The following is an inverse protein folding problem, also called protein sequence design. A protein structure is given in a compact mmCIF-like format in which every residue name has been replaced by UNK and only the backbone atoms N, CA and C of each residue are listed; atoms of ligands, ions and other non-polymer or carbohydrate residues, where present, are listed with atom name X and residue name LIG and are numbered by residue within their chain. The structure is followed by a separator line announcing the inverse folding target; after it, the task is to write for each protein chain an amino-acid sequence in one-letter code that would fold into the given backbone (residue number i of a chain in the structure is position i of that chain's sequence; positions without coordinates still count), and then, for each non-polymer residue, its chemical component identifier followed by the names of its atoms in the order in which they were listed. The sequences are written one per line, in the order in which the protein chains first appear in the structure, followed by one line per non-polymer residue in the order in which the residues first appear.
data_IF_115729481574
#
_entry.id   IF_115729481574
#
_cell.length_a   1.000
_cell.length_b   1.000
_cell.length_c   1.000
_cell.angle_alpha   90.00
_cell.angle_beta   90.00
_cell.angle_gamma   90.00
#
_symmetry.space_group_name_H-M   'P 1'
#
loop_
_entity.id
_entity.type
_entity.pdbx_description
1 polymer ?
#
# COMPACT_ATOMS: atom_id res chain seq x y z
N UNK A 1 3.41 -51.18 -50.17
CA UNK A 1 2.31 -49.75 -50.37
C UNK A 1 1.79 -49.21 -49.57
N UNK A 2 1.79 -47.77 -49.10
CA UNK A 2 2.37 -46.69 -49.75
C UNK A 2 1.08 -45.93 -49.80
N UNK A 3 1.12 -44.92 -48.70
CA UNK A 3 0.55 -43.40 -48.97
C UNK A 3 0.69 -42.56 -47.79
N UNK A 4 1.44 -41.82 -47.17
CA UNK A 4 1.28 -40.83 -46.20
C UNK A 4 0.83 -39.74 -46.99
N UNK A 5 0.32 -39.06 -46.03
CA UNK A 5 -0.53 -37.89 -45.70
C UNK A 5 -0.21 -36.54 -46.55
N UNK A 6 -1.72 -35.88 -47.48
CA UNK A 6 -1.37 -34.14 -48.13
C UNK A 6 -0.87 -33.66 -47.46
N UNK A 7 0.53 -32.97 -47.54
CA UNK A 7 0.57 -31.47 -46.54
C UNK A 7 -0.69 -29.87 -46.96
N UNK A 8 -0.74 -29.32 -46.49
CA UNK A 8 -0.87 -28.12 -46.42
C UNK A 8 -0.37 -26.98 -46.37
N UNK A 9 0.03 -26.36 -47.25
CA UNK A 9 1.12 -25.47 -47.02
C UNK A 9 0.31 -23.95 -46.58
N UNK A 10 1.11 -22.80 -45.97
CA UNK A 10 0.50 -21.41 -45.51
C UNK A 10 0.15 -20.58 -47.07
N UNK A 11 -0.66 -20.16 -46.68
CA UNK A 11 -0.36 -18.61 -47.76
C UNK A 11 0.09 -17.72 -47.71
N UNK A 12 0.53 -17.22 -49.20
CA UNK A 12 1.68 -16.10 -48.96
C UNK A 12 0.86 -14.77 -49.18
N UNK A 13 0.95 -13.54 -48.45
CA UNK A 13 0.28 -12.35 -48.31
C UNK A 13 0.19 -12.27 -49.71
N UNK A 14 -0.86 -11.04 -49.83
CA UNK A 14 -1.29 -10.23 -51.22
C UNK A 14 -0.49 -8.68 -50.35
N UNK A 15 0.21 -7.54 -51.72
CA UNK A 15 0.74 -6.86 -51.56
C UNK A 15 -0.41 -5.98 -52.19
N UNK A 16 -0.78 -4.75 -52.03
CA UNK A 16 -1.67 -3.94 -52.63
C UNK A 16 -1.30 -2.33 -52.30
N UNK A 17 -0.78 -1.95 -53.17
CA UNK A 17 -0.33 -0.23 -53.03
C UNK A 17 -1.50 0.80 -53.39
N UNK A 18 -1.45 1.90 -52.99
CA UNK A 18 -1.66 2.99 -53.48
C UNK A 18 -2.72 3.59 -52.26
N UNK A 19 -2.24 4.72 -51.53
CA UNK A 19 -2.01 6.03 -51.71
C UNK A 19 -3.70 7.41 -51.59
N UNK A 20 -3.80 7.96 -50.53
CA UNK A 20 -4.57 8.83 -50.85
C UNK A 20 -4.02 9.70 -49.07
N UNK A 21 -2.96 10.26 -48.56
CA UNK A 21 -2.98 11.89 -48.13
C UNK A 21 -3.94 12.57 -47.99
N UNK A 22 -4.12 13.00 -46.87
CA UNK A 22 -4.39 14.15 -45.48
C UNK A 22 -3.99 14.22 -44.47
N UNK A 23 -3.68 15.46 -44.55
CA UNK A 23 -3.06 16.78 -43.60
C UNK A 23 -2.94 16.28 -42.11
N UNK A 24 -1.63 15.77 -41.36
CA UNK A 24 -1.16 16.32 -40.47
C UNK A 24 -1.53 17.56 -40.31
N UNK A 25 -1.47 18.22 -38.60
CA UNK A 25 -2.11 19.41 -37.81
C UNK A 25 -0.82 19.69 -37.12
N UNK A 26 -0.30 21.34 -37.65
CA UNK A 26 0.76 21.27 -36.76
C UNK A 26 1.08 21.45 -35.22
N UNK A 27 1.89 21.11 -34.29
CA UNK A 27 1.97 20.47 -33.23
C UNK A 27 1.70 21.91 -32.39
N UNK A 28 1.29 22.20 -31.26
CA UNK A 28 1.00 23.58 -30.52
C UNK A 28 2.35 23.88 -30.04
N UNK A 29 2.62 25.16 -30.41
CA UNK A 29 3.65 26.38 -29.83
C UNK A 29 4.01 26.25 -27.98
N UNK A 30 5.52 26.32 -27.87
CA UNK A 30 5.54 26.21 -26.68
C UNK A 30 5.26 27.47 -25.92
N UNK A 31 4.62 27.48 -24.81
CA UNK A 31 4.36 28.85 -24.12
C UNK A 31 5.48 29.30 -24.00
N UNK A 32 6.07 30.43 -23.93
CA UNK A 32 7.81 31.00 -23.49
C UNK A 32 7.13 31.66 -21.98
N UNK A 33 8.30 30.81 -21.06
CA UNK A 33 8.55 31.67 -19.83
C UNK A 33 8.59 33.14 -20.01
N UNK A 34 7.47 33.73 -19.46
CA UNK A 34 7.63 35.50 -19.46
C UNK A 34 8.39 35.83 -17.49
N UNK A 35 9.93 36.17 -17.75
CA UNK A 35 10.54 36.73 -16.62
C UNK A 35 10.00 37.78 -16.25
N UNK A 36 8.97 38.07 -15.37
CA UNK A 36 8.82 39.42 -14.75
C UNK A 36 9.29 40.00 -14.02
N UNK A 37 10.54 40.91 -13.89
CA UNK A 37 11.12 41.08 -12.69
C UNK A 37 10.41 42.52 -12.15
N UNK A 38 9.46 42.00 -10.78
CA UNK A 38 8.98 43.30 -9.99
C UNK A 38 9.95 43.38 -8.68
N UNK A 39 10.60 44.44 -8.51
CA UNK A 39 11.30 45.35 -7.18
C UNK A 39 10.16 44.81 -6.61
N UNK A 40 10.82 44.71 -4.96
CA UNK A 40 9.76 44.85 -3.52
C UNK A 40 9.00 46.49 -3.33
N UNK A 41 8.07 46.31 -2.91
CA UNK A 41 7.61 47.24 -1.50
C UNK A 41 6.67 46.79 -0.51
N UNK A 42 6.84 46.58 0.74
CA UNK A 42 6.53 46.60 1.64
C UNK A 42 4.75 46.41 1.95
N UNK A 43 4.29 45.23 2.85
CA UNK A 43 2.36 45.28 3.02
C UNK A 43 2.86 45.89 4.67
N UNK A 44 2.37 46.51 4.58
CA UNK A 44 1.40 46.62 6.64
C UNK A 44 0.28 47.38 5.81
N UNK A 45 -0.70 46.93 6.50
CA UNK A 45 -1.93 47.41 6.97
C UNK A 45 -2.91 45.98 7.41
N UNK A 46 -3.43 46.47 8.81
CA UNK A 46 -4.14 46.81 9.22
C UNK A 46 -5.13 45.58 9.77
N UNK A 47 -5.22 44.82 10.67
CA UNK A 47 -6.30 44.08 11.41
C UNK A 47 -7.82 45.13 11.07
N UNK A 48 -8.65 43.91 10.88
CA UNK A 48 -10.31 44.23 10.61
C UNK A 48 -10.82 43.69 12.04
N UNK A 49 -10.99 44.52 12.75
CA UNK A 49 -12.22 44.26 13.27
C UNK A 49 -13.69 44.12 13.31
N UNK A 50 -14.07 43.11 13.61
CA UNK A 50 -15.40 42.55 13.27
C UNK A 50 -15.73 43.29 14.55
N UNK A 51 -16.76 43.88 14.17
CA UNK A 51 -18.24 43.96 15.62
C UNK A 51 -18.68 42.74 15.68
N UNK A 52 -18.81 42.69 17.76
CA UNK A 52 -19.82 41.75 18.52
C UNK A 52 -20.79 42.30 18.48
N UNK A 53 -22.33 41.58 18.54
CA UNK A 53 -23.67 41.80 18.93
C UNK A 53 -23.50 42.08 20.22
N UNK A 54 -24.64 42.86 20.42
CA UNK A 54 -24.58 42.75 22.60
C UNK A 54 -25.77 41.71 23.05
N UNK A 55 -25.26 40.84 23.88
CA UNK A 55 -25.33 40.16 24.85
C UNK A 55 -24.63 39.44 26.08
N UNK A 56 -23.79 40.54 26.38
CA UNK A 56 -22.76 40.22 27.48
C UNK A 56 -23.44 40.50 28.91
N UNK A 57 -23.70 39.37 29.81
CA UNK A 57 -23.93 39.97 30.98
C UNK A 57 -23.20 40.26 32.31
N UNK A 58 -22.65 41.10 32.64
CA UNK A 58 -21.88 41.37 33.40
C UNK A 58 -21.67 40.94 34.74
N UNK A 59 -20.87 40.02 35.42
CA UNK A 59 -20.91 40.44 37.31
C UNK A 59 -19.97 41.24 37.00
N UNK A 60 -19.91 42.25 38.28
CA UNK A 60 -19.36 43.37 39.07
C UNK A 60 -19.11 42.82 40.44
N UNK A 61 -17.47 42.46 40.80
CA UNK A 61 -17.86 42.44 41.58
C UNK A 61 -17.07 43.52 42.58
N UNK A 62 -17.22 44.01 44.01
CA UNK A 62 -16.89 45.42 44.72
C UNK A 62 -15.72 45.01 45.47
N UNK A 63 -15.04 46.33 45.51
CA UNK A 63 -13.43 46.05 46.15
C UNK A 63 -13.32 46.21 47.35
N UNK A 64 -12.26 45.22 47.73
CA UNK A 64 -11.74 45.29 49.59
C UNK A 64 -12.25 44.12 50.29
N UNK A 65 -11.65 43.41 50.82
CA UNK A 65 -12.44 42.51 52.22
C UNK A 65 -11.67 40.93 51.87
N UNK A 66 -10.90 40.78 52.82
CA UNK A 66 -10.06 39.46 52.88
C UNK A 66 -10.74 38.09 52.52
N UNK A 67 -9.98 37.43 51.65
CA UNK A 67 -10.19 35.89 50.89
C UNK A 67 -9.96 34.93 52.04
N UNK A 68 -10.99 33.78 52.80
CA UNK A 68 -10.29 32.66 53.69
C UNK A 68 -10.17 31.51 52.28
N UNK A 69 -8.61 30.98 53.20
CA UNK A 69 -8.49 29.29 52.04
C UNK A 69 -9.45 28.16 52.11
N UNK A 70 -9.87 27.50 50.89
CA UNK A 70 -10.00 26.40 50.90
C UNK A 70 -9.19 25.31 50.87
N UNK A 71 -9.24 24.30 52.01
CA UNK A 71 -8.40 23.39 52.54
C UNK A 71 -8.17 22.33 50.94
N UNK A 72 -6.89 22.20 50.46
CA UNK A 72 -5.94 21.12 49.67
C UNK A 72 -4.61 20.46 51.13
N UNK A 73 -5.22 19.32 51.11
CA UNK A 73 -4.24 18.43 51.94
C UNK A 73 -3.30 18.60 50.81
N UNK A 74 -2.08 18.17 51.54
CA UNK A 74 -0.58 18.67 50.83
C UNK A 74 -0.32 16.98 49.83
N UNK A 75 0.94 17.17 49.02
CA UNK A 75 1.81 16.21 48.39
C UNK A 75 3.05 15.69 48.74
N UNK A 76 3.83 14.77 48.49
CA UNK A 76 4.94 15.62 48.14
C UNK A 76 5.58 15.07 46.86
N UNK A 77 6.50 15.42 46.03
CA UNK A 77 7.89 15.84 45.25
C UNK A 77 7.28 15.03 43.67
N UNK A 78 7.67 16.34 42.95
CA UNK A 78 7.54 16.30 41.74
C UNK A 78 9.54 16.37 41.23
N UNK A 79 10.04 15.18 40.38
CA UNK A 79 11.01 15.64 39.93
C UNK A 79 10.81 15.13 38.51
N UNK A 80 11.35 16.10 37.62
CA UNK A 80 11.43 16.30 36.69
C UNK A 80 11.00 15.48 34.88
N UNK A 81 10.84 16.37 34.21
CA UNK A 81 9.48 16.03 32.99
C UNK A 81 10.53 15.24 32.11
N UNK A 82 10.31 14.31 31.49
CA UNK A 82 10.31 13.91 30.33
C UNK A 82 9.32 12.56 30.01
N UNK A 83 8.31 12.17 28.76
CA UNK A 83 7.76 11.26 28.23
C UNK A 83 6.08 11.41 27.86
N UNK A 84 6.31 11.30 26.39
CA UNK A 84 4.81 11.63 25.81
C UNK A 84 4.02 9.94 25.68
N UNK A 85 2.78 10.01 26.18
CA UNK A 85 1.79 9.22 26.13
C UNK A 85 1.29 8.54 24.67
N UNK A 86 1.39 7.55 25.19
CA UNK A 86 1.81 6.48 24.34
C UNK A 86 0.66 5.09 24.53
N UNK A 87 -0.29 5.29 23.30
CA UNK A 87 -1.33 4.24 23.61
C UNK A 87 -0.74 2.73 23.28
N UNK A 88 -0.17 2.15 23.85
CA UNK A 88 0.30 1.18 23.40
C UNK A 88 -0.87 -0.31 23.11
N UNK A 89 -1.05 -0.11 21.97
CA UNK A 89 -1.52 -1.53 21.06
C UNK A 89 -0.85 -2.56 21.94
N UNK A 90 -1.11 -3.97 22.36
CA UNK A 90 0.23 -4.46 22.91
C UNK A 90 0.11 -5.33 21.28
N UNK A 91 1.36 -5.43 21.38
CA UNK A 91 1.67 -6.24 20.06
C UNK A 91 2.11 -7.73 20.18
N UNK A 92 0.81 -8.03 19.91
CA UNK A 92 0.71 -9.69 20.38
C UNK A 92 2.30 -10.73 20.10
N UNK A 93 2.82 -10.97 21.01
CA UNK A 93 4.51 -11.63 21.10
C UNK A 93 4.01 -13.15 20.21
N UNK A 94 2.84 -13.21 19.73
CA UNK A 94 2.51 -15.06 19.64
C UNK A 94 3.03 -15.28 18.18
N UNK A 95 3.07 -16.67 18.17
CA UNK A 95 3.85 -17.03 16.40
C UNK A 95 3.10 -16.89 15.62
N UNK A 96 3.82 -16.18 14.45
CA UNK A 96 2.78 -15.76 13.32
C UNK A 96 2.20 -17.12 12.78
N UNK A 97 1.08 -16.90 12.97
CA UNK A 97 0.30 -18.15 11.91
C UNK A 97 -0.10 -17.70 10.84
N UNK A 98 -0.51 -18.53 10.35
CA UNK A 98 -0.91 -18.69 8.79
C UNK A 98 -2.23 -19.30 8.85
N UNK A 99 -3.11 -17.96 8.45
CA UNK A 99 -4.66 -18.53 8.31
C UNK A 99 -5.06 -19.32 6.90
N UNK A 100 -4.61 -20.50 7.04
CA UNK A 100 -4.52 -21.15 5.76
C UNK A 100 -5.98 -21.50 5.17
N UNK A 101 -5.47 -21.67 3.62
CA UNK A 101 -7.22 -21.93 2.99
C UNK A 101 -7.14 -23.47 2.51
N UNK A 102 -8.62 -23.91 1.99
CA UNK A 102 -8.28 -25.44 2.01
C UNK A 102 -7.89 -26.01 0.56
N UNK A 103 -7.65 -25.45 -0.49
CA UNK A 103 -7.44 -26.04 -1.42
C UNK A 103 -5.74 -25.71 -1.82
N UNK A 104 -4.56 -26.12 -2.65
CA UNK A 104 -3.38 -25.89 -2.62
C UNK A 104 -2.96 -26.83 -3.83
N UNK A 105 -1.87 -26.42 -4.52
CA UNK A 105 -1.19 -26.65 -5.40
C UNK A 105 -1.07 -25.89 -6.70
N UNK A 106 -0.14 -26.28 -7.70
CA UNK A 106 0.15 -25.91 -9.44
C UNK A 106 -1.26 -25.61 -9.46
N UNK A 107 -2.28 -24.62 -9.96
CA UNK A 107 -3.19 -24.61 -10.84
C UNK A 107 -4.75 -24.52 -10.31
N UNK A 108 -3.93 -24.74 -8.90
CA UNK A 108 -5.55 -24.68 -8.06
C UNK A 108 -6.33 -23.53 -7.64
N UNK A 109 -5.75 -22.03 -8.01
CA UNK A 109 -6.31 -20.78 -8.45
C UNK A 109 -5.76 -20.45 -6.88
N UNK A 110 -4.76 -20.70 -6.12
CA UNK A 110 -4.80 -20.79 -4.48
C UNK A 110 -3.63 -19.95 -4.24
N UNK A 111 -4.19 -18.59 -3.74
CA UNK A 111 -3.82 -16.94 -3.57
C UNK A 111 -3.25 -16.66 -2.19
N UNK A 112 -2.04 -16.46 -1.72
CA UNK A 112 -1.42 -16.44 -0.54
C UNK A 112 -1.82 -15.12 0.00
N UNK A 113 -2.25 -14.20 0.80
CA UNK A 113 -1.86 -12.56 0.99
C UNK A 113 -1.26 -12.45 1.99
N UNK A 114 0.53 -11.69 2.00
CA UNK A 114 0.81 -11.59 3.05
C UNK A 114 0.38 -9.94 3.26
N UNK A 115 -0.28 -9.77 4.94
CA UNK A 115 -0.78 -8.51 5.20
C UNK A 115 -0.16 -8.16 6.09
N UNK A 116 0.09 -6.96 5.80
CA UNK A 116 0.80 -5.80 7.28
C UNK A 116 -0.28 -5.61 8.28
N UNK A 117 0.46 -6.16 9.56
CA UNK A 117 -0.40 -6.03 10.52
C UNK A 117 -1.38 -7.58 10.88
N UNK A 118 -1.15 -7.38 12.46
CA UNK A 118 -2.23 -8.54 12.37
C UNK A 118 -3.64 -8.44 12.40
N UNK A 119 -4.23 -6.85 12.79
CA UNK A 119 -5.66 -6.22 12.99
C UNK A 119 -5.83 -6.20 11.20
N UNK A 120 -5.13 -6.10 10.53
CA UNK A 120 -5.68 -5.89 8.96
C UNK A 120 -5.59 -7.43 8.09
N UNK A 121 -4.43 -8.16 8.42
CA UNK A 121 -4.67 -9.73 8.22
C UNK A 121 -5.87 -10.76 8.80
N UNK A 122 -6.39 -10.04 10.04
CA UNK A 122 -7.32 -10.97 10.52
C UNK A 122 -8.79 -10.11 9.85
N UNK A 123 -9.15 -8.57 9.56
CA UNK A 123 -10.08 -8.04 8.55
C UNK A 123 -10.07 -9.00 7.51
N UNK A 124 -9.18 -9.14 6.38
CA UNK A 124 -8.87 -9.98 5.16
C UNK A 124 -9.16 -11.24 5.61
N UNK A 125 -9.12 -12.00 6.46
CA UNK A 125 -9.43 -13.37 7.03
C UNK A 125 -10.77 -13.94 6.52
N UNK A 126 -11.43 -12.37 7.28
CA UNK A 126 -13.01 -12.67 7.30
C UNK A 126 -13.81 -12.28 5.98
N UNK A 127 -13.20 -11.67 4.64
CA UNK A 127 -13.77 -11.48 3.90
C UNK A 127 -13.15 -11.99 2.68
N UNK A 128 -12.59 -12.93 2.95
CA UNK A 128 -11.50 -14.15 2.02
C UNK A 128 -12.74 -14.96 1.51
N UNK A 129 -12.17 -15.73 0.05
CA UNK A 129 -12.63 -16.74 0.18
C UNK A 129 -11.63 -17.86 0.86
N UNK A 130 -11.98 -18.51 2.10
CA UNK A 130 -11.29 -19.81 2.62
C UNK A 130 -10.78 -20.79 1.78
N UNK A 131 -11.70 -21.20 0.87
CA UNK A 131 -11.38 -22.40 -0.10
C UNK A 131 -10.27 -22.23 -0.80
N UNK A 132 -9.76 -20.56 -1.41
CA UNK A 132 -8.51 -20.48 -2.15
C UNK A 132 -7.77 -19.50 -1.45
N UNK A 133 -7.99 -18.67 -1.09
CA UNK A 133 -7.21 -17.91 -0.59
C UNK A 133 -6.62 -17.66 1.19
N UNK A 134 -5.43 -17.82 1.33
CA UNK A 134 -4.36 -17.82 2.67
C UNK A 134 -4.41 -16.37 3.21
N UNK A 135 -3.56 -16.42 4.51
CA UNK A 135 -3.73 -15.07 4.71
C UNK A 135 -2.15 -15.42 5.85
N UNK A 136 -1.46 -14.41 6.14
CA UNK A 136 -0.46 -14.39 6.64
C UNK A 136 -0.20 -13.03 6.91
N UNK A 137 -0.03 -12.87 8.52
CA UNK A 137 0.47 -11.79 9.28
C UNK A 137 1.99 -11.22 9.19
N UNK A 138 1.82 -9.88 8.57
CA UNK A 138 3.14 -9.37 8.72
C UNK A 138 3.91 -8.75 10.02
N UNK A 139 4.07 -9.11 10.89
CA UNK A 139 4.32 -8.76 12.42
C UNK A 139 5.39 -8.24 12.45
N UNK A 140 5.61 -6.72 12.46
CA UNK A 140 6.10 -5.94 12.73
C UNK A 140 6.84 -5.20 11.21
N UNK A 141 7.90 -4.68 11.12
CA UNK A 141 8.95 -4.16 10.19
C UNK A 141 9.70 -5.37 9.18
N UNK A 142 9.89 -5.35 8.52
CA UNK A 142 10.23 -6.86 7.97
C UNK A 142 12.03 -6.58 7.95
N UNK A 143 12.90 -7.93 8.51
CA UNK A 143 14.11 -6.91 8.35
C UNK A 143 14.93 -6.58 7.07
N UNK A 144 15.53 -6.01 6.88
CA UNK A 144 16.19 -5.30 5.71
C UNK A 144 17.42 -6.62 5.26
N UNK A 145 16.67 -7.92 4.46
CA UNK A 145 17.33 -8.84 4.01
C UNK A 145 18.58 -8.56 2.82
N UNK A 146 17.98 -7.56 2.45
CA UNK A 146 19.61 -7.23 1.47
C UNK A 146 20.90 -7.13 2.27
N UNK A 147 20.61 -6.71 3.53
CA UNK A 147 21.88 -6.37 3.87
C UNK A 147 22.19 -6.87 5.39
N UNK A 148 21.54 -7.82 5.25
CA UNK A 148 21.46 -8.85 6.70
C UNK A 148 22.00 -10.05 6.17
N UNK A 149 22.80 -10.95 7.22
CA UNK A 149 23.50 -12.11 6.86
C UNK A 149 22.05 -12.68 6.51
N UNK A 150 22.55 -14.10 5.96
CA UNK A 150 21.42 -15.14 5.76
C UNK A 150 21.23 -15.95 7.32
N UNK A 151 21.80 -16.05 8.27
CA UNK A 151 21.64 -16.31 9.64
C UNK A 151 20.63 -15.37 10.24
N UNK A 152 20.80 -14.25 10.36
CA UNK A 152 19.64 -13.04 10.58
C UNK A 152 18.37 -13.48 9.82
N UNK A 153 18.46 -13.28 8.78
CA UNK A 153 17.15 -13.31 8.07
C UNK A 153 16.59 -14.88 7.88
N UNK A 154 17.21 -16.07 8.68
CA UNK A 154 16.34 -16.99 8.85
C UNK A 154 16.18 -17.15 10.26
N UNK A 155 16.46 -15.79 11.22
CA UNK A 155 16.26 -16.05 11.93
C UNK A 155 15.06 -15.27 12.68
N UNK A 156 14.21 -14.48 11.50
CA UNK A 156 13.09 -13.54 11.37
C UNK A 156 12.17 -14.56 11.19
N UNK A 157 10.82 -14.39 11.96
CA UNK A 157 9.90 -14.89 12.49
C UNK A 157 8.98 -15.39 10.80
N UNK A 158 8.36 -13.91 10.05
CA UNK A 158 8.18 -13.49 8.53
C UNK A 158 8.53 -14.37 7.99
N UNK A 159 9.89 -14.19 7.79
CA UNK A 159 10.30 -14.58 6.30
C UNK A 159 10.71 -16.54 6.83
N UNK A 160 10.71 -16.93 7.65
CA UNK A 160 10.40 -18.48 8.32
C UNK A 160 9.26 -18.61 8.00
N UNK A 161 8.20 -18.02 8.26
CA UNK A 161 7.03 -18.68 7.93
C UNK A 161 6.52 -18.44 7.18
N UNK A 162 6.72 -17.15 5.80
CA UNK A 162 6.40 -17.23 4.63
C UNK A 162 7.40 -18.47 4.04
N UNK A 163 8.61 -18.64 4.41
CA UNK A 163 9.18 -19.75 3.79
C UNK A 163 7.88 -21.57 3.81
N UNK A 164 8.13 -21.55 5.16
CA UNK A 164 7.21 -22.59 5.48
C UNK A 164 6.10 -22.42 4.62
N UNK A 165 5.20 -21.67 5.02
CA UNK A 165 3.91 -20.95 3.72
C UNK A 165 3.91 -21.21 2.44
N UNK A 166 5.06 -21.03 2.11
CA UNK A 166 5.26 -21.36 0.59
C UNK A 166 6.08 -22.68 0.46
N UNK A 167 6.02 -23.89 1.58
CA UNK A 167 6.93 -24.55 0.89
C UNK A 167 7.91 -24.96 0.18
N UNK A 168 8.70 -23.87 0.68
CA UNK A 168 10.72 -23.59 0.13
C UNK A 168 11.19 -23.78 1.26
N UNK A 169 11.95 -24.77 1.72
CA UNK A 169 13.06 -25.26 2.64
C UNK A 169 14.14 -24.30 2.24
N UNK A 170 14.87 -24.42 3.48
CA UNK A 170 16.41 -23.45 3.60
C UNK A 170 17.32 -24.88 2.95
N UNK A 171 17.77 -24.33 1.65
CA UNK A 171 18.76 -24.70 1.39
C UNK A 171 18.18 -25.95 -0.01
N UNK A 172 16.69 -25.68 -0.13
CA UNK A 172 16.13 -26.92 -1.28
C UNK A 172 16.32 -25.84 -2.43
N UNK A 173 16.40 -26.97 -3.28
CA UNK A 173 16.17 -26.08 -4.85
C UNK A 173 15.08 -25.55 -5.18
N UNK A 174 14.42 -24.31 -5.15
CA UNK A 174 12.93 -24.02 -5.44
C UNK A 174 12.50 -24.75 -6.47
N UNK A 175 11.62 -25.56 -6.50
CA UNK A 175 10.83 -26.15 -7.75
C UNK A 175 9.62 -25.77 -7.80
N UNK A 176 8.77 -24.86 -8.83
CA UNK A 176 7.59 -24.68 -9.07
C UNK A 176 6.50 -25.60 -9.01
N UNK A 177 6.51 -27.06 -9.32
CA UNK A 177 5.55 -27.96 -9.18
C UNK A 177 5.55 -28.42 -7.02
N UNK A 178 6.08 -27.90 -6.42
CA UNK A 178 6.20 -28.17 -5.22
C UNK A 178 5.33 -26.90 -3.92
N UNK A 179 5.02 -25.59 -5.28
CA UNK A 179 4.23 -24.40 -4.70
C UNK A 179 2.93 -24.56 -4.03
N UNK A 180 3.03 -24.48 -2.94
CA UNK A 180 1.56 -24.47 -1.93
C UNK A 180 0.49 -23.25 -2.95
N UNK A 181 0.92 -22.49 -3.20
CA UNK A 181 -0.06 -21.54 -3.88
C UNK A 181 0.14 -21.02 -4.67
N UNK A 182 -0.35 -20.85 -5.97
CA UNK A 182 0.14 -20.20 -6.75
C UNK A 182 0.22 -18.86 -7.13
N UNK A 183 -0.30 -18.11 -6.40
CA UNK A 183 0.16 -16.31 -6.30
C UNK A 183 0.24 -15.91 -5.08
N UNK A 184 0.81 -15.33 -4.93
CA UNK A 184 1.40 -14.52 -3.58
C UNK A 184 1.28 -12.85 -3.87
N UNK A 185 0.56 -12.63 -2.88
CA UNK A 185 -0.06 -11.34 -2.80
C UNK A 185 0.08 -10.54 -1.80
N UNK A 186 1.11 -8.87 -2.26
CA UNK A 186 1.53 -8.16 -0.83
C UNK A 186 0.21 -7.25 -0.48
N UNK A 187 -0.22 -7.11 0.10
CA UNK A 187 -1.43 -5.89 0.84
C UNK A 187 -0.81 -5.23 2.17
N UNK A 188 -0.37 -3.87 1.63
CA UNK A 188 0.54 -3.22 2.66
C UNK A 188 -0.55 -2.15 3.12
N UNK A 189 -0.63 -1.04 4.01
CA UNK A 189 -1.70 0.01 4.33
C UNK A 189 -0.82 1.04 3.21
N UNK A 190 -1.64 1.96 2.73
CA UNK A 190 -1.41 2.68 1.61
C UNK A 190 -0.63 3.92 1.71
N UNK A 191 0.25 4.06 3.20
CA UNK A 191 1.07 5.12 3.69
C UNK A 191 2.88 4.85 3.62
N UNK A 192 3.46 5.31 3.98
CA UNK A 192 5.19 5.38 3.60
C UNK A 192 5.33 4.02 4.22
N UNK A 193 5.44 3.70 5.26
CA UNK A 193 5.79 2.82 6.50
C UNK A 193 5.28 1.68 5.85
N UNK A 194 3.74 1.44 4.66
CA UNK A 194 3.73 0.23 4.38
C UNK A 194 4.17 0.05 2.93
N UNK A 195 4.77 0.77 2.10
CA UNK A 195 5.72 0.64 1.18
C UNK A 195 6.96 0.27 1.42
N UNK A 196 7.53 0.48 2.25
CA UNK A 196 8.86 0.31 3.26
C UNK A 196 8.34 -1.16 3.84
N UNK A 197 7.59 -1.37 4.41
CA UNK A 197 7.26 -2.95 5.23
C UNK A 197 7.46 -3.90 4.09
N UNK A 198 6.64 -3.66 2.24
CA UNK A 198 6.30 -4.10 1.36
C UNK A 198 7.87 -4.15 0.11
N UNK A 199 8.55 -2.96 0.28
CA UNK A 199 9.87 -3.15 -0.29
C UNK A 199 10.54 -4.07 0.26
N UNK A 200 10.42 -4.17 1.81
CA UNK A 200 11.57 -5.11 2.29
C UNK A 200 11.19 -6.76 2.16
N UNK A 201 9.70 -7.15 1.87
CA UNK A 201 9.37 -7.64 1.96
C UNK A 201 9.83 -8.65 0.27
N UNK A 202 9.51 -7.94 -0.45
CA UNK A 202 10.24 -8.16 -1.99
C UNK A 202 11.51 -8.08 -2.12
N UNK A 203 12.57 -7.43 -1.35
CA UNK A 203 13.59 -7.11 -0.97
C UNK A 203 14.47 -8.99 -0.49
N UNK A 204 13.42 -9.54 -0.10
CA UNK A 204 13.27 -10.81 0.70
C UNK A 204 13.24 -11.74 -0.68
N UNK A 205 12.03 -11.80 -1.09
CA UNK A 205 11.70 -12.42 -2.38
C UNK A 205 12.68 -12.24 -3.21
N UNK A 206 13.66 -11.36 -3.75
CA UNK A 206 14.68 -10.68 -5.00
C UNK A 206 15.78 -11.46 -4.43
N UNK A 207 16.14 -11.76 -3.33
CA UNK A 207 17.53 -12.50 -2.68
C UNK A 207 17.38 -13.66 -2.87
N UNK A 208 16.42 -14.57 -1.88
CA UNK A 208 16.09 -15.73 -1.52
C UNK A 208 15.34 -16.16 -2.14
N UNK A 209 14.46 -15.87 -3.04
CA UNK A 209 13.20 -16.15 -3.96
C UNK A 209 13.01 -15.98 -5.31
N UNK A 210 14.37 -15.32 -5.96
CA UNK A 210 14.06 -14.69 -7.12
C UNK A 210 13.23 -15.65 -7.93
N UNK A 211 13.23 -16.74 -8.22
CA UNK A 211 13.03 -17.83 -9.60
C UNK A 211 11.20 -17.53 -9.09
N UNK A 212 10.27 -17.37 -8.03
CA UNK A 212 9.16 -17.00 -7.71
C UNK A 212 8.67 -15.81 -8.42
N UNK A 213 9.90 -14.61 -8.38
CA UNK A 213 9.64 -13.53 -9.54
C UNK A 213 9.27 -13.52 -10.47
N UNK A 214 10.60 -14.70 -11.24
CA UNK A 214 10.67 -14.55 -13.22
C UNK A 214 9.36 -16.03 -13.19
N UNK A 215 8.78 -16.65 -12.18
CA UNK A 215 7.78 -17.44 -12.79
C UNK A 215 6.86 -17.12 -12.93
N UNK A 216 5.98 -17.57 -14.13
CA UNK A 216 4.58 -17.00 -14.73
C UNK A 216 3.74 -17.78 -14.20
N UNK A 217 2.70 -17.94 -13.67
CA UNK A 217 1.63 -18.28 -13.34
C UNK A 217 0.93 -19.46 -14.45
N UNK A 218 0.92 -20.56 -14.29
CA UNK A 218 -0.26 -21.56 -15.18
C UNK A 218 -1.32 -21.84 -15.18
N UNK A 219 -1.97 -21.47 -14.29
CA UNK A 219 -3.31 -21.84 -13.91
C UNK A 219 -4.29 -21.10 -15.04
N UNK A 220 -5.69 -21.26 -14.38
CA UNK A 220 -7.15 -21.06 -14.85
C UNK A 220 -7.73 -19.25 -15.02
N UNK A 221 -6.50 -18.70 -14.74
CA UNK A 221 -6.32 -17.01 -14.49
C UNK A 221 -4.91 -16.65 -15.93
N UNK A 222 -4.85 -17.80 -16.99
CA UNK A 222 -3.73 -16.96 -17.67
C UNK A 222 -3.49 -15.96 -18.70
N UNK A 223 -4.76 -15.42 -18.61
CA UNK A 223 -5.33 -13.69 -19.06
C UNK A 223 -5.47 -12.53 -18.14
N UNK A 224 -4.41 -11.80 -18.18
CA UNK A 224 -4.09 -10.73 -18.18
C UNK A 224 -3.53 -9.43 -16.41
N UNK A 225 -3.10 -10.58 -15.67
CA UNK A 225 -2.41 -9.77 -14.53
C UNK A 225 -1.37 -10.36 -14.26
N UNK A 226 -0.56 -10.54 -14.92
CA UNK A 226 1.21 -10.67 -14.56
C UNK A 226 1.40 -12.19 -14.00
N UNK A 227 2.98 -12.01 -13.56
CA UNK A 227 3.05 -13.51 -12.46
C UNK A 227 3.17 -13.46 -11.19
N UNK A 228 3.88 -14.71 -10.51
CA UNK A 228 3.60 -15.25 -9.47
C UNK A 228 2.92 -14.58 -8.05
N UNK A 229 4.06 -13.12 -8.09
CA UNK A 229 3.89 -11.94 -7.12
C UNK A 229 2.85 -10.77 -7.67
N UNK A 230 2.02 -10.28 -6.97
CA UNK A 230 1.15 -8.82 -6.55
C UNK A 230 1.19 -8.21 -5.60
N UNK A 231 1.73 -6.94 -5.92
CA UNK A 231 0.80 -6.14 -4.99
C UNK A 231 -0.51 -5.34 -5.11
N UNK A 232 -0.84 -5.49 -3.85
CA UNK A 232 -2.46 -4.82 -4.59
C UNK A 232 -2.48 -3.55 -3.84
N UNK A 233 -2.79 -2.70 -4.90
CA UNK A 233 -3.19 -1.52 -4.13
C UNK A 233 -4.24 -1.19 -3.29
N UNK A 234 -3.86 -0.56 -1.63
CA UNK A 234 -5.02 -0.76 -0.98
C UNK A 234 -5.99 0.49 -1.58
N UNK A 235 -7.16 0.80 -1.38
CA UNK A 235 -7.84 2.47 -1.22
C UNK A 235 -7.20 3.25 -0.64
N UNK A 236 -6.61 4.34 -1.14
CA UNK A 236 -6.18 5.77 -0.43
C UNK A 236 -7.29 6.59 0.08
N UNK A 237 -8.01 6.36 -0.21
CA UNK A 237 -9.59 6.88 0.23
C UNK A 237 -10.75 6.73 -0.56
N UNK A 238 -12.10 7.58 -0.13
CA UNK A 238 -13.53 7.55 -0.87
C UNK A 238 -13.89 9.07 -0.82
N UNK A 239 -15.04 8.89 -1.51
CA UNK A 239 -15.38 9.88 -1.96
C UNK A 239 -17.34 9.47 -2.15
N UNK A 240 -18.20 10.16 -1.22
CA UNK A 240 -19.65 10.45 -0.83
C UNK A 240 -20.36 10.91 -1.61
N UNK A 241 -20.78 10.72 -2.31
CA UNK A 241 -21.98 11.70 -3.02
C UNK A 241 -22.77 12.15 -2.54
N UNK A 242 -23.39 13.49 -2.07
CA UNK A 242 -24.24 13.92 -0.95
C UNK A 242 -26.02 13.54 -1.67
N UNK A 243 -26.10 13.51 -3.14
CA UNK A 243 -27.23 12.89 -3.58
C UNK A 243 -27.18 11.44 -2.95
N UNK A 244 -27.11 11.09 -2.07
CA UNK A 244 -27.38 9.47 -1.92
C UNK A 244 -26.13 8.22 -2.78
N UNK A 245 -25.81 8.87 -3.85
CA UNK A 245 -25.38 8.09 -4.64
C UNK A 245 -24.32 7.18 -3.94
N UNK A 246 -23.35 6.22 -4.58
CA UNK A 246 -22.67 4.88 -3.96
C UNK A 246 -21.62 5.84 -4.10
N UNK A 247 -20.30 5.23 -3.00
CA UNK A 247 -19.12 5.81 -2.60
C UNK A 247 -18.03 5.19 -4.09
N UNK A 248 -16.97 6.45 -4.36
CA UNK A 248 -16.47 5.97 -5.32
C UNK A 248 -14.75 6.09 -4.43
N UNK A 249 -14.40 4.97 -4.93
CA UNK A 249 -12.95 4.62 -4.56
C UNK A 249 -11.81 4.91 -5.30
N UNK A 250 -10.87 5.40 -4.67
CA UNK A 250 -9.49 5.85 -5.34
C UNK A 250 -8.06 5.02 -4.54
N UNK A 251 -7.04 4.93 -5.70
CA UNK A 251 -6.39 4.40 -4.80
C UNK A 251 -4.42 5.22 -4.87
N UNK A 252 -5.19 6.48 -5.37
CA UNK A 252 -4.02 7.49 -4.90
C UNK A 252 -4.55 9.04 -4.35
N UNK A 253 -3.42 9.47 -4.26
CA UNK A 253 -4.03 10.93 -3.37
C UNK A 253 -3.92 11.76 -4.76
N UNK A 254 -3.55 11.78 -5.82
CA UNK A 254 -4.63 12.22 -7.25
C UNK A 254 -5.97 12.14 -7.78
N UNK A 255 -6.26 10.57 -7.36
CA UNK A 255 -7.05 9.61 -7.91
C UNK A 255 -8.59 10.17 -7.08
N UNK A 256 -7.55 10.50 -5.90
CA UNK A 256 -9.31 10.86 -4.93
C UNK A 256 -9.08 12.43 -4.77
N UNK A 257 -8.43 13.26 -4.66
CA UNK A 257 -8.63 14.98 -5.53
C UNK A 257 -9.59 14.77 -6.99
N UNK A 258 -8.77 14.53 -7.92
CA UNK A 258 -9.51 14.13 -9.12
C UNK A 258 -11.17 13.54 -8.88
N UNK A 259 -11.30 12.40 -8.36
CA UNK A 259 -12.83 12.13 -7.61
C UNK A 259 -13.86 13.22 -6.93
N UNK A 260 -12.95 13.31 -6.17
CA UNK A 260 -13.24 14.50 -5.34
C UNK A 260 -14.15 16.11 -5.71
N UNK A 261 -12.94 16.45 -6.91
CA UNK A 261 -13.65 17.17 -8.00
C UNK A 261 -14.30 17.36 -9.06
N UNK A 262 -14.92 15.91 -9.48
CA UNK A 262 -15.36 15.31 -10.30
C UNK A 262 -16.87 15.32 -9.87
N UNK A 263 -16.80 14.53 -8.41
CA UNK A 263 -18.35 14.73 -7.91
C UNK A 263 -19.20 15.80 -7.25
N UNK A 264 -18.14 16.68 -7.06
CA UNK A 264 -18.44 18.20 -6.24
C UNK A 264 -18.78 19.54 -7.17
N UNK A 265 -18.36 18.11 -8.17
CA UNK A 265 -19.37 19.30 -9.78
C UNK A 265 -20.44 19.05 -9.96
N UNK A 266 -21.28 18.16 -9.30
CA UNK A 266 -22.55 17.72 -9.65
C UNK A 266 -23.32 17.60 -8.02
N UNK A 267 -22.50 17.50 -7.48
CA UNK A 267 -23.40 17.47 -6.04
C UNK A 267 -22.40 17.48 -4.85
N UNK A 268 -22.70 17.84 -3.50
CA UNK A 268 -21.69 18.27 -2.56
C UNK A 268 -21.32 16.61 -2.20
N UNK A 269 -19.79 16.48 -1.70
CA UNK A 269 -19.23 15.54 -1.04
C UNK A 269 -18.67 15.39 -0.31
N UNK A 270 -19.06 14.88 0.65
CA UNK A 270 -17.67 14.13 1.60
C UNK A 270 -16.21 13.10 0.90
N UNK A 271 -15.38 13.51 1.83
CA UNK A 271 -14.65 12.99 1.33
C UNK A 271 -13.73 12.48 2.51
N UNK A 272 -13.38 10.92 2.36
CA UNK A 272 -12.76 10.08 3.73
C UNK A 272 -11.32 9.63 3.33
N UNK A 273 -10.10 9.64 3.60
CA UNK A 273 -8.97 9.34 3.49
C UNK A 273 -8.53 7.58 4.70
N UNK A 274 -8.23 6.88 4.10
CA UNK A 274 -8.12 5.99 4.93
C UNK A 274 -6.70 5.43 5.44
N UNK A 275 -6.70 5.90 6.61
CA UNK A 275 -5.04 5.68 7.53
C UNK A 275 -4.44 4.48 7.48
N UNK A 276 -5.28 3.38 7.04
CA UNK A 276 -4.56 2.03 6.92
C UNK A 276 -5.62 1.10 6.82
N UNK A 277 -5.09 -0.47 6.01
CA UNK A 277 -6.17 -1.48 6.03
C UNK A 277 -7.21 -1.46 6.95
N UNK A 278 -6.52 -1.33 8.10
CA UNK A 278 -7.84 -1.75 9.04
C UNK A 278 -8.82 -0.36 9.60
N UNK A 279 -8.88 0.44 8.58
CA UNK A 279 -10.18 2.03 8.61
C UNK A 279 -10.94 1.48 7.89
N UNK A 280 -10.35 0.69 6.73
CA UNK A 280 -11.50 0.28 5.48
C UNK A 280 -12.43 -0.56 5.73
N UNK A 281 -13.69 -0.62 5.81
CA UNK A 281 -14.82 -1.19 5.98
C UNK A 281 -15.05 -2.44 5.11
N UNK A 282 -15.65 -3.43 5.97
CA UNK A 282 -15.26 -4.96 5.10
C UNK A 282 -15.95 -5.15 3.73
N UNK A 283 -16.70 -4.13 3.77
CA UNK A 283 -17.39 -4.27 1.74
C UNK A 283 -16.09 -3.68 1.06
N UNK A 284 -15.86 -2.64 0.81
CA UNK A 284 -14.77 -1.63 0.18
C UNK A 284 -13.10 -3.16 0.53
N UNK A 285 -12.78 -3.41 1.46
CA UNK A 285 -11.44 -4.30 1.62
C UNK A 285 -11.81 -5.77 0.73
N UNK A 286 -13.32 -6.19 1.19
CA UNK A 286 -13.46 -7.23 0.23
C UNK A 286 -13.30 -7.03 -1.47
N UNK A 287 -14.07 -5.66 -1.75
CA UNK A 287 -14.28 -5.62 -3.09
C UNK A 287 -13.10 -5.09 -4.06
N UNK A 288 -12.40 -4.44 -3.14
CA UNK A 288 -10.95 -3.67 -3.89
C UNK A 288 -10.10 -4.30 -3.33
N UNK A 289 -9.52 -4.76 -2.36
CA UNK A 289 -8.47 -5.73 -2.08
C UNK A 289 -7.96 -7.52 -2.13
N UNK A 290 -9.65 -8.00 -1.75
CA UNK A 290 -9.25 -9.17 -2.04
C UNK A 290 -10.22 -9.96 -2.98
N UNK A 291 -11.23 -9.10 -3.49
CA UNK A 291 -11.93 -10.30 -4.63
C UNK A 291 -11.16 -10.53 -6.13
N UNK A 292 -11.40 -11.00 -6.30
CA UNK A 292 -10.01 -10.97 -7.92
C UNK A 292 -10.74 -10.03 -8.78
N UNK A 293 -11.71 -9.85 -8.95
CA UNK A 293 -12.63 -9.25 -10.15
C UNK A 293 -12.51 -7.50 -9.44
N UNK A 294 -12.43 -7.51 -8.67
CA UNK A 294 -12.86 -5.51 -7.80
C UNK A 294 -11.13 -5.15 -7.69
N UNK A 295 -10.30 -6.00 -7.10
CA UNK A 295 -9.06 -5.57 -6.15
C UNK A 295 -8.11 -4.79 -8.03
N UNK A 296 -6.98 -4.22 -7.45
CA UNK A 296 -5.96 -3.27 -8.73
C UNK A 296 -4.29 -4.43 -8.14
N UNK A 297 -4.59 -4.74 -8.60
CA UNK A 297 -2.74 -5.59 -8.62
C UNK A 297 -1.85 -5.24 -9.14
N UNK A 298 -0.51 -5.12 -9.12
CA UNK A 298 0.91 -4.27 -9.62
C UNK A 298 1.20 -5.92 -9.85
N UNK A 299 1.85 -6.08 -10.84
CA UNK A 299 2.38 -7.74 -11.21
C UNK A 299 4.00 -7.42 -10.73
N UNK A 300 4.72 -7.73 -10.06
CA UNK A 300 6.20 -7.44 -9.58
C UNK A 300 6.72 -9.09 -10.16
N UNK A 301 7.98 -9.06 -11.36
CA UNK A 301 8.72 -9.30 -11.33
C UNK A 301 10.29 -8.95 -10.98
N UNK A 302 11.15 -9.72 -11.67
CA UNK A 302 12.15 -9.32 -10.82
C UNK A 302 12.65 -8.03 -11.64
N UNK A 303 12.63 -7.59 -12.62
CA UNK A 303 13.05 -6.28 -13.55
C UNK A 303 12.39 -4.91 -12.69
N UNK A 304 11.22 -5.43 -12.25
CA UNK A 304 10.20 -4.36 -11.52
C UNK A 304 10.60 -4.12 -10.07
N UNK A 305 11.10 -5.43 -9.53
CA UNK A 305 11.35 -4.89 -7.89
C UNK A 305 13.36 -4.77 -8.17
N UNK A 306 13.90 -4.83 -9.07
CA UNK A 306 15.23 -4.18 -9.18
C UNK A 306 15.14 -2.56 -9.19
N UNK A 307 14.23 -2.82 -10.30
CA UNK A 307 14.36 -0.70 -10.56
C UNK A 307 13.91 -0.71 -9.07
N UNK A 308 12.74 -0.76 -8.31
CA UNK A 308 12.23 0.18 -7.15
C UNK A 308 13.66 -0.39 -5.97
N UNK A 309 14.34 -1.12 -5.65
CA UNK A 309 15.37 -1.50 -5.30
C UNK A 309 16.52 -0.26 -5.84
N UNK A 310 16.51 -0.07 -7.08
CA UNK A 310 17.69 0.72 -7.21
C UNK A 310 17.06 2.43 -7.13
N UNK A 311 15.65 2.57 -7.24
CA UNK A 311 15.23 3.78 -7.61
C UNK A 311 15.60 4.13 -5.66
N UNK A 312 15.56 3.21 -4.29
CA UNK A 312 15.76 3.13 -3.13
C UNK A 312 17.37 3.55 -2.59
N UNK A 313 18.15 2.61 -3.48
CA UNK A 313 19.11 3.01 -3.24
C UNK A 313 20.09 4.67 -3.63
N UNK A 314 19.49 5.05 -5.01
CA UNK A 314 19.17 6.07 -5.97
C UNK A 314 19.29 7.49 -5.09
N UNK A 315 17.76 7.64 -4.28
CA UNK A 315 17.18 8.46 -3.68
C UNK A 315 17.96 9.07 -2.38
N UNK A 316 19.08 8.23 -1.89
CA UNK A 316 19.98 8.83 -0.62
C UNK A 316 19.09 8.26 0.46
N UNK A 317 18.14 7.29 0.65
CA UNK A 317 17.12 6.75 1.64
C UNK A 317 17.87 5.68 2.91
N UNK A 318 19.32 5.64 2.08
CA UNK A 318 20.45 4.72 3.12
C UNK A 318 20.63 4.98 4.37
N UNK A 319 20.54 6.18 4.91
CA UNK A 319 20.51 6.50 6.06
C UNK A 319 19.49 6.87 7.21
N UNK A 320 19.28 5.47 7.87
CA UNK A 320 19.06 5.15 9.04
C UNK A 320 19.57 3.53 9.39
N UNK A 321 20.67 3.17 9.64
CA UNK A 321 21.56 1.56 10.11
C UNK A 321 22.55 2.12 9.83
N UNK A 322 23.58 3.33 10.63
CA UNK A 322 24.87 2.60 10.64
C UNK A 322 25.13 1.56 11.64
N UNK A 323 26.37 0.65 11.18
CA UNK A 323 26.82 0.03 12.67
C UNK A 323 26.96 0.84 13.93
N UNK A 324 25.80 -0.02 14.81
CA UNK A 324 26.19 0.27 16.17
C UNK A 324 27.99 0.49 16.26
N UNK A 325 28.65 1.62 17.02
CA UNK A 325 30.23 2.05 17.21
C UNK A 325 30.40 0.39 18.30
N UNK A 326 31.04 -0.18 18.24
CA UNK A 326 31.67 -1.59 19.28
C UNK A 326 30.58 -2.26 19.73
N UNK A 327 31.06 -3.47 19.90
CA UNK A 327 31.28 -4.75 20.58
C UNK A 327 30.14 -5.63 20.57
#
# INVERSE_FOLDING_TARGET
MGLAPRHRGPPTPQAGRGILAGSAGPPPRAGGWQRVHGRGDGWRTRASVVPIPPGANRQVYPPGGAVPPPLFQNPPHFSAIDGPSTVSHSFHRGPIELLDCQVHGPDSGAELFVVEGESAALAVARVRDGRFQAVLPMQGKPLNSLRATPRRVAEQPLFSALAAALGVGPGEDFRTDSLRFERLLILTDPDADGIHCGVLLLGFLHRFLRPLLDTQRTGLGGGRDGGRIGWVRAPWGEVVPGDGGPPRVAHSEEELIALAAQVRSRHPATVRRFRGLAAIDSRLLSSHCVAPAGRRVDPMDSRRVEGMLQMLATAGLEGVDGPLPGE
#
